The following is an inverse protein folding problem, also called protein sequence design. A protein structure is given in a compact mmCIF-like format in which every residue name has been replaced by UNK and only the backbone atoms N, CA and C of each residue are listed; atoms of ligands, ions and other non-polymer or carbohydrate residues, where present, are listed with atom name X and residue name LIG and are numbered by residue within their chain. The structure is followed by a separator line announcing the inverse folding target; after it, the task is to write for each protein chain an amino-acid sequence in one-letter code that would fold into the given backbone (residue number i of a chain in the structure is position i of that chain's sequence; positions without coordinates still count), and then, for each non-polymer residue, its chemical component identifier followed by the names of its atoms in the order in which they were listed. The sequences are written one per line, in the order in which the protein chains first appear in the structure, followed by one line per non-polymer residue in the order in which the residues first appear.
data_IF_034159811039
#
_entry.id   IF_034159811039
#
_cell.length_a   1.000
_cell.length_b   1.000
_cell.length_c   1.000
_cell.angle_alpha   90.00
_cell.angle_beta   90.00
_cell.angle_gamma   90.00
#
_symmetry.space_group_name_H-M   'P 1'
#
loop_
_entity.id
_entity.type
_entity.pdbx_description
1 polymer ?
#
# COMPACT_ATOMS: atom_id res chain seq x y z
N UNK A 1 -26.19 -7.01 45.13
CA UNK A 1 -25.96 -8.42 45.30
C UNK A 1 -24.25 -8.48 44.98
N UNK A 2 -23.40 -7.62 46.25
CA UNK A 2 -22.85 -8.79 47.23
C UNK A 2 -22.76 -10.49 46.29
N UNK A 3 -21.52 -10.99 46.88
CA UNK A 3 -20.19 -10.58 46.94
C UNK A 3 -19.41 -11.93 46.32
N UNK A 4 -18.13 -11.64 47.25
CA UNK A 4 -17.12 -12.62 47.62
C UNK A 4 -16.84 -13.73 47.14
N UNK A 5 -15.19 -13.72 46.42
CA UNK A 5 -14.66 -14.86 47.21
C UNK A 5 -13.22 -15.50 45.84
N UNK A 6 -11.92 -14.64 45.88
CA UNK A 6 -10.82 -15.30 45.54
C UNK A 6 -10.42 -16.76 45.75
N UNK A 7 -10.15 -17.47 44.75
CA UNK A 7 -9.99 -18.89 45.32
C UNK A 7 -8.88 -19.04 44.81
N UNK A 8 -7.60 -18.70 44.98
CA UNK A 8 -5.70 -18.95 44.79
C UNK A 8 -5.51 -20.27 44.94
N UNK A 9 -5.73 -21.31 43.54
CA UNK A 9 -5.04 -22.71 43.49
C UNK A 9 -3.63 -22.38 43.49
N UNK A 10 -2.42 -22.24 44.10
CA UNK A 10 -1.22 -22.51 43.96
C UNK A 10 -0.79 -24.03 43.39
N UNK A 11 -0.75 -24.35 41.77
CA UNK A 11 -0.63 -25.14 41.64
C UNK A 11 1.04 -25.02 40.69
N UNK A 12 1.59 -25.73 40.72
CA UNK A 12 3.28 -25.57 40.31
C UNK A 12 3.12 -26.67 39.24
N UNK A 13 3.18 -26.48 37.97
CA UNK A 13 3.48 -27.51 37.17
C UNK A 13 3.69 -26.86 35.38
N UNK A 14 5.02 -26.62 35.93
CA UNK A 14 5.75 -26.56 34.56
C UNK A 14 5.29 -27.18 33.59
N UNK A 15 4.46 -26.75 32.02
CA UNK A 15 4.52 -27.04 31.12
C UNK A 15 4.77 -26.21 29.91
N UNK A 16 6.07 -27.10 28.90
CA UNK A 16 6.27 -26.03 28.19
C UNK A 16 5.33 -25.85 27.24
N UNK A 17 4.74 -24.47 26.94
CA UNK A 17 4.05 -24.07 26.01
C UNK A 17 5.16 -23.69 24.93
N UNK A 18 5.02 -24.02 23.82
CA UNK A 18 5.45 -23.91 22.37
C UNK A 18 5.51 -22.43 22.54
N UNK A 19 7.12 -22.10 21.59
CA UNK A 19 7.35 -20.68 21.50
C UNK A 19 5.95 -20.56 20.46
N UNK A 20 5.79 -19.41 20.24
CA UNK A 20 4.97 -18.73 19.08
C UNK A 20 5.55 -18.09 18.56
N UNK A 21 6.01 -18.92 17.35
CA UNK A 21 6.82 -18.14 15.54
C UNK A 21 5.11 -18.05 14.97
N UNK A 22 5.24 -16.42 15.18
CA UNK A 22 4.24 -15.89 14.00
C UNK A 22 5.04 -14.42 13.81
N UNK A 23 5.82 -14.47 12.66
CA UNK A 23 5.89 -13.27 12.16
C UNK A 23 7.30 -12.75 11.79
N UNK A 24 7.77 -13.22 11.22
CA UNK A 24 8.75 -12.86 10.43
C UNK A 24 9.62 -13.66 9.19
N UNK A 25 8.38 -13.76 8.33
CA UNK A 25 8.64 -14.42 6.75
C UNK A 25 8.41 -13.77 5.55
N UNK A 26 7.62 -12.56 5.59
CA UNK A 26 8.01 -11.99 4.43
C UNK A 26 8.96 -10.86 3.88
N UNK A 27 9.41 -10.60 4.96
CA UNK A 27 10.79 -9.86 4.41
C UNK A 27 11.77 -10.14 4.08
N UNK A 28 12.18 -11.42 4.45
CA UNK A 28 13.54 -12.63 3.72
C UNK A 28 13.17 -12.32 2.09
N UNK A 29 12.16 -13.44 1.76
CA UNK A 29 11.74 -13.87 0.39
C UNK A 29 11.71 -12.45 -0.39
N UNK A 30 11.40 -11.44 0.16
CA UNK A 30 10.92 -9.82 -0.58
C UNK A 30 12.58 -9.36 -0.50
N UNK A 31 13.78 -9.68 0.45
CA UNK A 31 14.81 -9.08 -0.10
C UNK A 31 15.57 -9.91 -0.60
N UNK A 32 15.34 -10.99 -0.63
CA UNK A 32 16.32 -11.84 -1.68
C UNK A 32 15.62 -11.38 -3.51
N UNK A 33 14.29 -11.58 -3.37
CA UNK A 33 14.03 -11.41 -4.76
C UNK A 33 14.57 -9.99 -5.38
N UNK A 34 14.66 -9.05 -4.80
CA UNK A 34 15.00 -7.73 -5.04
C UNK A 34 16.44 -7.78 -5.42
N UNK A 35 17.33 -8.52 -5.12
CA UNK A 35 19.08 -8.69 -5.71
C UNK A 35 18.84 -9.60 -7.24
N UNK A 36 17.60 -10.05 -7.67
CA UNK A 36 17.79 -10.37 -8.84
C UNK A 36 16.60 -10.61 -9.79
N UNK A 37 15.76 -8.97 -9.72
CA UNK A 37 14.60 -9.05 -10.40
C UNK A 37 14.09 -10.07 -11.40
N UNK A 38 15.02 -10.54 -12.28
CA UNK A 38 14.89 -11.18 -14.01
C UNK A 38 15.08 -12.30 -13.50
N UNK A 39 15.29 -12.91 -12.33
CA UNK A 39 15.87 -14.29 -12.38
C UNK A 39 14.97 -15.29 -12.48
N UNK A 40 13.22 -14.91 -12.64
CA UNK A 40 12.01 -16.10 -12.04
C UNK A 40 10.90 -15.07 -11.99
N UNK A 41 10.09 -15.71 -12.15
CA UNK A 41 8.71 -15.23 -12.71
C UNK A 41 8.06 -14.47 -10.77
N UNK A 42 8.35 -15.42 -10.20
CA UNK A 42 8.20 -15.04 -8.67
C UNK A 42 8.98 -13.95 -8.56
N UNK A 43 10.46 -13.47 -8.32
CA UNK A 43 10.92 -12.39 -8.66
C UNK A 43 10.57 -11.02 -9.19
N UNK A 44 10.16 -11.34 -10.52
CA UNK A 44 9.81 -10.20 -11.16
C UNK A 44 8.40 -9.60 -10.59
N UNK A 45 7.60 -10.72 -9.97
CA UNK A 45 6.42 -10.47 -9.26
C UNK A 45 7.23 -9.61 -8.49
N UNK A 46 7.65 -10.24 -7.13
CA UNK A 46 8.09 -9.79 -5.90
C UNK A 46 8.80 -7.96 -6.23
N UNK A 47 9.94 -8.03 -7.52
CA UNK A 47 10.06 -6.74 -7.48
C UNK A 47 9.14 -5.61 -7.78
N UNK A 48 7.73 -5.85 -8.69
CA UNK A 48 6.66 -5.42 -9.05
C UNK A 48 6.08 -4.91 -8.15
N UNK A 49 5.75 -5.88 -7.33
CA UNK A 49 5.54 -5.18 -6.04
C UNK A 49 5.63 -4.74 -5.05
N UNK A 50 7.29 -4.68 -4.88
CA UNK A 50 7.96 -3.79 -4.16
C UNK A 50 7.84 -1.92 -4.75
N UNK A 51 7.87 -2.12 -6.12
CA UNK A 51 7.67 -1.00 -6.61
C UNK A 51 6.58 -0.04 -6.51
N UNK A 52 5.53 -0.71 -6.71
CA UNK A 52 4.41 -0.25 -6.31
C UNK A 52 4.47 0.69 -5.18
N UNK A 53 4.57 -0.82 -4.04
CA UNK A 53 4.63 -0.51 -2.75
C UNK A 53 5.20 1.36 -2.25
N UNK A 54 6.26 1.26 -3.23
CA UNK A 54 7.02 2.46 -2.89
C UNK A 54 6.58 3.56 -3.68
N UNK A 55 6.17 3.71 -4.74
CA UNK A 55 4.82 4.65 -5.60
C UNK A 55 3.89 5.07 -4.55
N UNK A 56 2.96 4.16 -4.17
CA UNK A 56 1.84 4.45 -2.93
C UNK A 56 2.25 4.79 -1.84
N UNK A 57 3.38 4.30 -1.56
CA UNK A 57 4.12 5.41 -0.14
C UNK A 57 4.37 6.89 -0.48
N UNK A 58 5.04 7.26 -1.53
CA UNK A 58 4.74 8.25 -2.63
C UNK A 58 3.91 9.27 -2.30
N UNK A 59 3.12 8.89 -3.07
CA UNK A 59 1.77 9.51 -3.53
C UNK A 59 0.65 9.49 -2.18
N UNK A 60 0.80 8.23 -0.61
CA UNK A 60 0.21 9.03 0.47
C UNK A 60 1.11 10.31 1.23
N UNK A 61 2.45 10.28 1.28
CA UNK A 61 3.24 11.55 1.65
C UNK A 61 2.61 12.41 1.05
N UNK A 62 2.50 12.73 -0.41
CA UNK A 62 2.04 13.80 -1.34
C UNK A 62 0.74 14.39 -1.24
N UNK A 63 -0.40 13.60 -0.75
CA UNK A 63 -1.57 13.45 -0.58
C UNK A 63 -2.11 14.31 0.29
N UNK A 64 -0.92 13.73 1.72
CA UNK A 64 -1.24 14.79 3.17
C UNK A 64 -0.72 15.94 2.42
N UNK A 65 0.21 16.86 2.17
CA UNK A 65 1.20 17.61 1.77
C UNK A 65 -0.34 18.36 1.16
N UNK A 66 -0.71 17.88 -0.25
CA UNK A 66 -1.56 18.31 -1.03
C UNK A 66 -3.12 18.62 0.26
N UNK A 67 -3.31 17.96 0.66
CA UNK A 67 -4.34 18.28 1.91
C UNK A 67 -4.04 19.65 2.90
N UNK A 68 -2.71 19.68 3.25
CA UNK A 68 -2.82 20.54 4.23
C UNK A 68 -2.12 22.05 3.27
N UNK A 69 -1.97 21.96 2.30
CA UNK A 69 -2.21 23.48 1.71
C UNK A 69 -3.50 23.86 1.45
N UNK A 70 -4.41 23.17 1.63
CA UNK A 70 -6.18 23.90 1.37
C UNK A 70 -6.93 24.46 2.33
N UNK A 71 -7.01 25.29 1.45
CA UNK A 71 -7.97 27.09 2.26
C UNK A 71 -8.88 26.64 3.63
N UNK A 72 -9.36 25.33 3.26
CA UNK A 72 -10.41 24.96 4.59
C UNK A 72 -11.02 23.27 4.21
N UNK A 73 -12.10 23.13 4.81
CA UNK A 73 -12.60 21.82 4.73
C UNK A 73 -12.97 21.45 3.77
N UNK A 74 -13.86 22.51 2.91
CA UNK A 74 -14.59 22.00 1.90
C UNK A 74 -13.95 21.94 0.61
N UNK A 75 -12.49 22.59 0.33
CA UNK A 75 -11.50 22.54 -0.58
C UNK A 75 -10.88 20.78 -0.43
N UNK A 76 -10.43 20.53 1.18
CA UNK A 76 -9.68 19.45 1.27
C UNK A 76 -11.02 18.16 1.01
N UNK A 77 -12.14 18.44 1.20
CA UNK A 77 -13.21 17.86 0.71
C UNK A 77 -13.46 17.00 -0.52
N UNK A 78 -13.16 18.36 -1.24
CA UNK A 78 -12.47 18.20 -2.75
C UNK A 78 -11.98 17.02 -3.20
N UNK A 79 -10.78 17.23 -2.56
CA UNK A 79 -9.38 16.79 -2.73
C UNK A 79 -9.77 15.07 -2.35
N UNK A 80 -10.34 14.36 -1.25
CA UNK A 80 -10.78 13.43 -0.81
C UNK A 80 -11.78 12.94 -2.00
N UNK A 81 -12.80 13.62 -2.22
CA UNK A 81 -13.27 12.81 -3.26
C UNK A 81 -12.79 12.74 -4.55
N UNK A 82 -12.40 13.47 -5.09
CA UNK A 82 -11.10 13.41 -6.44
C UNK A 82 -10.59 12.35 -6.52
N UNK A 83 -9.69 11.80 -5.39
CA UNK A 83 -8.70 10.50 -5.07
C UNK A 83 -9.36 9.84 -4.71
N UNK A 84 -10.78 9.79 -4.02
CA UNK A 84 -11.40 8.11 -4.19
C UNK A 84 -11.87 8.20 -5.25
N UNK A 85 -12.46 8.97 -6.33
CA UNK A 85 -12.94 8.17 -7.61
C UNK A 85 -11.71 8.11 -8.30
N UNK A 86 -10.37 8.60 -7.98
CA UNK A 86 -9.34 8.11 -9.31
C UNK A 86 -8.77 6.91 -8.55
N UNK A 87 -9.05 6.53 -7.62
CA UNK A 87 -9.16 4.73 -7.28
C UNK A 87 -9.68 3.93 -7.99
N UNK A 88 -11.01 4.42 -8.13
CA UNK A 88 -11.90 3.50 -8.45
C UNK A 88 -11.50 3.52 -10.35
N UNK A 89 -11.04 4.51 -11.10
CA UNK A 89 -10.23 4.63 -12.34
C UNK A 89 -9.44 3.98 -12.24
N UNK A 90 -8.16 4.23 -11.72
CA UNK A 90 -6.39 3.33 -11.17
C UNK A 90 -7.04 1.35 -11.57
N UNK A 91 -8.05 0.97 -10.69
CA UNK A 91 -8.63 -0.24 -10.49
C UNK A 91 -8.94 -0.71 -11.89
N UNK A 92 -10.26 0.01 -12.68
CA UNK A 92 -10.79 -0.36 -13.85
C UNK A 92 -10.02 -0.13 -14.87
N UNK A 93 -9.22 0.78 -15.25
CA UNK A 93 -7.88 1.17 -15.95
C UNK A 93 -7.04 -0.25 -16.05
N UNK A 94 -6.96 -0.70 -14.99
CA UNK A 94 -5.73 -1.39 -14.82
C UNK A 94 -6.47 -3.43 -14.88
N UNK A 95 -7.82 -3.36 -14.90
CA UNK A 95 -8.53 -4.23 -15.08
C UNK A 95 -8.99 -4.59 -16.61
N UNK A 96 -9.04 -2.95 -17.29
CA UNK A 96 -9.36 -3.10 -18.68
C UNK A 96 -7.93 -3.49 -19.53
N UNK A 97 -6.56 -3.02 -19.07
CA UNK A 97 -5.25 -3.31 -19.70
C UNK A 97 -4.95 -4.78 -19.39
N UNK A 98 -4.92 -5.28 -18.41
CA UNK A 98 -4.90 -6.40 -18.34
C UNK A 98 -5.91 -7.99 -18.29
N UNK A 99 -6.73 -7.82 -18.21
CA UNK A 99 -8.13 -8.67 -17.96
C UNK A 99 -7.97 -9.31 -16.45
N UNK A 100 -9.07 -9.56 -16.11
CA UNK A 100 -9.43 -10.27 -15.03
C UNK A 100 -8.20 -11.91 -14.71
N UNK A 101 -7.53 -11.55 -13.48
CA UNK A 101 -6.66 -12.71 -12.82
C UNK A 101 -7.03 -14.05 -13.52
N UNK A 102 -8.30 -14.47 -13.07
CA UNK A 102 -8.52 -15.88 -13.50
C UNK A 102 -8.14 -16.35 -14.63
N UNK A 103 -8.50 -15.17 -15.75
CA UNK A 103 -8.18 -15.68 -17.52
C UNK A 103 -7.09 -15.77 -17.72
N UNK A 104 -5.63 -15.49 -16.49
CA UNK A 104 -4.48 -15.01 -17.03
C UNK A 104 -3.30 -16.07 -15.92
N UNK A 105 -2.15 -15.95 -17.21
CA UNK A 105 -1.06 -16.99 -16.01
C UNK A 105 -0.27 -16.38 -15.24
N UNK A 106 1.05 -17.10 -14.60
CA UNK A 106 1.85 -16.29 -13.41
C UNK A 106 2.47 -15.25 -13.85
N UNK A 107 2.18 -14.71 -14.86
CA UNK A 107 2.39 -12.89 -15.47
C UNK A 107 1.57 -11.69 -15.01
N UNK A 108 0.41 -12.23 -14.49
CA UNK A 108 -0.88 -11.13 -14.28
C UNK A 108 0.03 -10.35 -12.81
N UNK A 109 0.80 -10.72 -11.94
CA UNK A 109 0.55 -10.33 -10.89
C UNK A 109 1.77 -8.95 -11.01
N UNK A 110 2.77 -9.24 -11.96
CA UNK A 110 3.63 -8.61 -12.99
C UNK A 110 2.94 -7.22 -13.37
N UNK A 111 1.78 -7.31 -14.29
CA UNK A 111 1.37 -7.20 -14.81
C UNK A 111 0.69 -5.66 -14.13
N UNK A 112 -0.04 -6.53 -13.45
CA UNK A 112 -0.91 -5.62 -12.71
C UNK A 112 -0.29 -4.69 -11.64
N UNK A 113 0.60 -5.30 -11.08
CA UNK A 113 1.50 -3.95 -10.27
C UNK A 113 2.27 -3.34 -10.77
N UNK A 114 2.70 -3.81 -12.17
CA UNK A 114 3.14 -2.34 -13.07
C UNK A 114 2.62 -1.64 -13.31
N UNK A 115 1.21 -1.85 -13.76
CA UNK A 115 -0.01 -0.64 -14.00
C UNK A 115 -0.13 -0.26 -12.55
N UNK A 116 -0.62 -0.43 -11.82
CA UNK A 116 -0.70 0.53 -10.44
C UNK A 116 0.60 1.11 -10.10
N UNK A 117 1.64 0.72 -10.13
CA UNK A 117 2.68 1.49 -9.79
C UNK A 117 2.17 3.23 -10.58
N UNK A 118 2.67 2.87 -12.23
CA UNK A 118 2.45 3.91 -13.35
C UNK A 118 1.53 5.02 -13.17
N UNK A 119 0.06 4.21 -12.44
CA UNK A 119 -0.93 5.28 -12.14
C UNK A 119 -0.40 6.26 -11.01
N UNK A 120 -0.13 5.53 -10.28
CA UNK A 120 0.24 6.16 -8.98
C UNK A 120 1.57 6.62 -9.00
N UNK A 121 2.03 6.93 -10.01
CA UNK A 121 3.41 7.87 -9.77
C UNK A 121 2.77 9.19 -10.70
N UNK A 122 2.01 9.07 -11.74
CA UNK A 122 1.60 9.77 -12.43
C UNK A 122 0.12 10.80 -11.62
N UNK A 123 -0.35 10.41 -10.62
CA UNK A 123 -1.00 10.71 -9.81
C UNK A 123 -0.53 11.64 -8.67
N UNK A 124 0.81 10.89 -8.16
CA UNK A 124 1.93 11.81 -7.40
C UNK A 124 2.05 12.98 -7.85
N UNK A 125 2.31 13.20 -9.28
CA UNK A 125 2.64 14.59 -10.21
C UNK A 125 1.52 15.14 -9.83
N UNK A 126 0.39 15.10 -10.35
CA UNK A 126 -0.87 15.76 -10.03
C UNK A 126 -1.14 16.21 -9.05
N UNK A 127 -0.93 15.47 -7.84
CA UNK A 127 -1.10 16.29 -6.33
C UNK A 127 0.13 16.93 -6.20
N UNK A 128 0.71 17.04 -6.59
CA UNK A 128 2.25 18.00 -6.53
C UNK A 128 1.58 19.69 -7.60
N UNK A 129 1.28 19.36 -8.64
CA UNK A 129 0.75 20.52 -9.33
C UNK A 129 -0.74 21.12 -8.73
N UNK A 130 -1.55 20.09 -8.21
CA UNK A 130 -2.90 20.97 -7.57
C UNK A 130 -2.15 21.38 -6.21
N UNK A 131 -1.27 21.02 -5.01
CA UNK A 131 -0.57 21.62 -4.37
C UNK A 131 0.24 22.99 -4.71
N UNK A 132 0.07 23.44 -5.63
CA UNK A 132 0.86 24.21 -6.46
C UNK A 132 0.13 26.06 -6.27
N UNK A 133 -0.93 25.84 -6.02
CA UNK A 133 -2.01 26.59 -6.32
C UNK A 133 -1.94 27.00 -7.82
N UNK A 134 -2.90 28.84 -7.93
CA UNK A 134 -2.80 29.11 -9.48
C UNK A 134 -1.19 30.14 -9.71
N UNK A 135 -0.67 30.23 -8.53
CA UNK A 135 0.51 31.34 -8.45
C UNK A 135 2.27 30.28 -9.17
N UNK A 136 2.00 28.95 -9.26
CA UNK A 136 3.35 28.02 -9.92
C UNK A 136 3.89 27.26 -8.94
N UNK A 137 4.34 26.28 -9.28
CA UNK A 137 5.25 25.54 -8.33
C UNK A 137 6.76 26.22 -8.35
N UNK A 138 7.17 26.96 -7.77
CA UNK A 138 8.55 27.42 -7.09
C UNK A 138 9.46 26.03 -7.76
N UNK A 139 9.61 25.86 -8.59
CA UNK A 139 11.20 24.96 -8.65
C UNK A 139 12.38 25.26 -7.77
N UNK A 140 12.44 24.25 -6.80
CA UNK A 140 13.21 24.63 -5.76
C UNK A 140 14.35 23.27 -6.09
#
# INVERSE_FOLDING_TARGET
MKNIVQAIVLTAGMLLASGAQAGAAPDAAMQEALQDCDRNQMNMNLCAAHRHQQADQALNRQYRETLAKQSDDAARQRVRVAQRAWIVFRDKDCLASNGPREESGSIWPLLQADCLARHTERRTEDLKLQACGMEGCAER
#
